data_IF_345172964156
#
_entry.id   IF_345172964156
#
_cell.length_a   1.000
_cell.length_b   1.000
_cell.length_c   1.000
_cell.angle_alpha   90.00
_cell.angle_beta   90.00
_cell.angle_gamma   90.00
#
_symmetry.space_group_name_H-M   'P 1'
#
loop_
_entity.id
_entity.type
_entity.pdbx_description
1 polymer ?
#
# COMPACT_ATOMS: atom_id res chain seq x y z
N UNK A 1 10.73 6.33 -23.68
CA UNK A 1 10.33 5.29 -23.30
C UNK A 1 10.69 3.97 -23.68
N UNK A 2 10.71 3.10 -22.88
CA UNK A 2 11.42 1.79 -23.42
C UNK A 2 10.24 0.79 -23.37
N UNK A 3 10.55 -0.13 -24.19
CA UNK A 3 9.33 -1.16 -24.77
C UNK A 3 9.58 -2.44 -23.77
N UNK A 4 9.44 -3.20 -23.31
CA UNK A 4 9.64 -4.39 -22.67
C UNK A 4 8.65 -5.56 -23.24
N UNK A 5 9.56 -6.60 -23.90
CA UNK A 5 8.89 -8.06 -24.52
C UNK A 5 8.78 -8.90 -23.74
N UNK A 6 7.55 -9.40 -22.87
CA UNK A 6 7.38 -10.61 -22.49
C UNK A 6 7.35 -11.84 -23.53
N UNK A 7 7.93 -12.30 -24.46
CA UNK A 7 7.12 -13.42 -25.28
C UNK A 7 6.31 -14.76 -24.75
N UNK A 8 7.36 -15.02 -23.71
CA UNK A 8 7.08 -16.04 -22.91
C UNK A 8 5.23 -16.28 -21.73
N UNK A 9 4.79 -15.16 -22.36
CA UNK A 9 3.27 -14.42 -21.85
C UNK A 9 2.74 -13.64 -22.66
N UNK A 10 3.30 -13.53 -23.71
CA UNK A 10 2.81 -12.57 -25.18
C UNK A 10 2.62 -11.39 -24.54
N UNK A 11 3.25 -10.90 -23.61
CA UNK A 11 2.87 -9.05 -23.33
C UNK A 11 4.17 -8.09 -23.78
N UNK A 12 3.36 -7.13 -23.46
CA UNK A 12 4.40 -5.89 -23.70
C UNK A 12 4.05 -4.95 -23.13
N UNK A 13 5.07 -4.39 -22.62
CA UNK A 13 4.93 -3.06 -21.42
C UNK A 13 5.89 -2.01 -21.72
N UNK A 14 5.30 -1.09 -21.68
CA UNK A 14 5.71 0.17 -22.25
C UNK A 14 6.37 1.49 -20.65
N UNK A 15 7.22 1.41 -20.60
CA UNK A 15 8.04 2.37 -19.21
C UNK A 15 8.23 3.62 -19.41
N UNK A 16 7.69 4.47 -18.70
CA UNK A 16 8.71 5.98 -18.76
C UNK A 16 9.21 6.39 -17.27
N UNK A 17 9.99 6.97 -17.38
CA UNK A 17 10.21 8.09 -16.12
C UNK A 17 9.97 9.22 -16.32
N UNK A 18 9.60 10.06 -15.77
CA UNK A 18 9.32 11.66 -16.06
C UNK A 18 10.91 12.38 -15.45
N UNK A 19 10.91 13.48 -16.04
CA UNK A 19 12.00 14.37 -15.63
C UNK A 19 11.96 14.61 -13.53
N UNK A 20 10.11 14.83 -13.47
CA UNK A 20 10.39 14.71 -11.91
C UNK A 20 10.38 13.41 -11.13
N UNK A 21 10.96 12.44 -11.68
CA UNK A 21 11.39 10.82 -11.46
C UNK A 21 9.92 10.02 -11.29
N UNK A 22 8.66 10.78 -11.83
CA UNK A 22 7.72 9.96 -12.06
C UNK A 22 7.91 8.62 -12.55
N UNK A 23 7.82 7.23 -12.58
CA UNK A 23 7.53 6.06 -13.14
C UNK A 23 6.17 5.92 -13.59
N UNK A 24 6.12 5.28 -15.11
CA UNK A 24 4.88 5.11 -15.11
C UNK A 24 4.90 4.09 -16.46
N UNK A 25 4.11 2.69 -15.82
CA UNK A 25 3.85 1.86 -16.60
C UNK A 25 2.92 1.41 -17.05
N UNK A 26 2.88 1.03 -18.55
CA UNK A 26 1.17 0.45 -19.09
C UNK A 26 1.46 -0.55 -19.85
N UNK A 27 0.35 -0.83 -19.33
CA UNK A 27 -0.08 -2.57 -20.19
C UNK A 27 -0.79 -2.69 -20.90
N UNK A 28 -0.82 -2.40 -22.17
CA UNK A 28 -2.20 -2.36 -22.99
C UNK A 28 -2.83 -4.05 -23.00
N UNK A 29 -4.01 -4.08 -23.07
CA UNK A 29 -4.54 -5.54 -23.16
C UNK A 29 -5.79 -5.46 -24.39
N UNK A 30 -5.41 -5.47 -25.53
CA UNK A 30 -6.19 -5.15 -26.70
C UNK A 30 -8.11 -6.46 -26.82
N UNK A 31 -8.96 -5.82 -26.82
CA UNK A 31 -10.09 -6.63 -26.72
C UNK A 31 -10.17 -6.09 -25.09
N UNK A 32 -9.84 -6.31 -23.94
CA UNK A 32 -10.10 -6.05 -22.75
C UNK A 32 -10.90 -4.28 -22.97
N UNK A 33 -12.31 -4.69 -22.23
CA UNK A 33 -13.30 -3.35 -22.08
C UNK A 33 -12.85 -2.37 -20.85
N UNK A 34 -12.33 -3.51 -19.76
CA UNK A 34 -12.27 -2.46 -18.82
C UNK A 34 -10.47 -1.96 -18.29
N UNK A 35 -10.76 -0.73 -17.87
CA UNK A 35 -9.19 -0.66 -17.32
C UNK A 35 -8.78 -0.55 -15.93
N UNK A 36 -7.94 -0.76 -15.50
CA UNK A 36 -7.41 -0.95 -14.21
C UNK A 36 -6.65 0.05 -14.18
N UNK A 37 -6.06 1.22 -13.43
CA UNK A 37 -4.93 2.12 -12.92
C UNK A 37 -5.09 2.58 -11.00
N UNK A 38 -3.69 1.89 -11.15
CA UNK A 38 -3.16 2.43 -9.68
C UNK A 38 -1.69 3.20 -9.64
N UNK A 39 -2.03 4.37 -8.70
CA UNK A 39 -1.14 5.25 -8.54
C UNK A 39 -0.28 5.25 -6.81
N UNK A 40 0.42 4.53 -6.70
CA UNK A 40 1.28 3.81 -5.70
C UNK A 40 2.42 4.72 -4.99
N UNK A 41 2.56 4.62 -3.57
CA UNK A 41 3.56 5.67 -3.34
C UNK A 41 4.12 4.34 -2.59
N UNK A 42 5.51 4.14 -2.38
CA UNK A 42 6.28 3.49 -1.67
C UNK A 42 6.44 4.41 -0.53
N UNK A 43 5.18 4.46 0.49
CA UNK A 43 5.16 4.81 2.26
C UNK A 43 4.15 3.26 2.42
N UNK A 44 4.36 3.16 3.72
CA UNK A 44 3.50 2.06 4.21
C UNK A 44 3.37 2.18 5.78
N UNK A 45 3.06 1.37 6.32
CA UNK A 45 2.68 1.51 7.87
C UNK A 45 4.20 1.09 8.56
N UNK A 46 5.34 0.46 7.98
CA UNK A 46 6.29 0.35 9.06
C UNK A 46 7.37 1.38 8.05
N UNK A 47 6.84 2.53 7.84
CA UNK A 47 7.83 3.40 7.39
C UNK A 47 7.44 4.85 8.32
N UNK A 48 7.80 4.67 9.53
CA UNK A 48 7.36 4.87 11.03
C UNK A 48 8.65 5.83 11.61
N UNK A 49 10.10 6.00 11.06
CA UNK A 49 10.97 6.03 11.34
C UNK A 49 12.19 6.27 10.25
N UNK A 50 12.02 7.72 9.77
CA UNK A 50 13.21 8.29 8.38
C UNK A 50 13.20 9.59 8.82
N UNK A 51 14.54 9.41 7.40
CA UNK A 51 15.23 10.98 7.30
C UNK A 51 15.09 11.60 6.15
N UNK A 52 15.24 12.77 5.33
CA UNK A 52 15.24 13.17 3.91
C UNK A 52 16.64 14.06 3.55
N UNK A 53 17.35 13.36 2.81
CA UNK A 53 18.65 13.94 2.70
C UNK A 53 19.78 13.71 4.42
N UNK A 54 20.11 14.72 4.85
CA UNK A 54 20.92 15.04 5.59
C UNK A 54 20.15 16.28 7.11
N UNK A 55 18.74 15.79 6.98
CA UNK A 55 17.76 16.03 7.77
C UNK A 55 17.91 15.04 9.12
N UNK A 56 17.45 15.72 10.32
CA UNK A 56 17.41 14.71 11.56
C UNK A 56 16.35 13.46 11.55
N UNK A 57 16.42 12.13 11.71
CA UNK A 57 15.81 11.38 11.53
C UNK A 57 14.40 11.72 12.43
N UNK A 58 13.34 11.51 11.94
CA UNK A 58 12.12 11.70 12.40
C UNK A 58 11.43 10.51 12.60
N UNK A 59 10.61 10.13 14.14
CA UNK A 59 9.98 8.96 14.31
C UNK A 59 8.35 9.57 14.45
N UNK A 60 7.13 8.84 13.35
CA UNK A 60 6.15 9.60 13.70
C UNK A 60 5.53 8.24 14.21
N UNK A 61 4.03 8.55 14.75
CA UNK A 61 3.43 7.27 15.41
C UNK A 61 2.20 6.51 14.50
N UNK A 62 2.20 5.49 14.84
CA UNK A 62 1.98 3.95 14.00
C UNK A 62 0.31 4.74 13.63
N UNK A 63 -0.14 3.87 12.63
CA UNK A 63 -0.95 4.28 11.85
C UNK A 63 -1.07 5.67 10.84
N UNK A 64 -0.07 6.31 10.41
CA UNK A 64 -0.17 7.38 9.78
C UNK A 64 -0.65 7.45 8.92
N UNK A 65 0.39 6.39 7.99
CA UNK A 65 0.10 5.66 6.89
C UNK A 65 -1.52 5.72 6.27
N UNK A 66 -1.77 4.95 7.19
CA UNK A 66 -3.24 4.46 6.86
C UNK A 66 -4.23 5.59 6.96
N UNK A 67 -3.71 6.51 8.17
CA UNK A 67 -4.34 7.89 8.45
C UNK A 67 -4.30 8.87 7.13
N UNK A 68 -3.43 9.06 7.00
CA UNK A 68 -3.20 9.72 5.41
C UNK A 68 -4.11 9.44 4.42
N UNK A 69 -3.83 8.23 4.03
CA UNK A 69 -4.55 7.68 2.91
C UNK A 69 -6.17 7.99 3.21
N UNK A 70 -6.85 7.69 4.42
CA UNK A 70 -7.91 8.12 4.48
C UNK A 70 -8.20 9.86 4.22
N UNK A 71 -7.42 10.55 4.58
CA UNK A 71 -7.81 12.19 4.56
C UNK A 71 -7.16 13.00 2.91
N UNK A 72 -6.67 11.54 2.09
CA UNK A 72 -6.62 12.22 0.91
C UNK A 72 -7.88 11.96 -0.10
N UNK A 73 -8.84 11.43 0.19
CA UNK A 73 -10.72 11.58 -0.43
C UNK A 73 -11.09 12.95 0.52
N UNK A 74 -10.65 13.30 0.94
CA UNK A 74 -11.62 14.74 0.82
C UNK A 74 -11.01 16.12 0.17
N UNK A 75 -11.87 16.75 -0.62
CA UNK A 75 -11.64 17.53 -1.38
C UNK A 75 -11.89 18.94 -0.53
N UNK A 76 -11.39 20.06 -0.94
CA UNK A 76 -11.22 21.47 -0.31
C UNK A 76 -12.55 21.76 -0.13
N UNK A 77 -13.39 21.46 -1.01
CA UNK A 77 -14.75 21.68 -0.94
C UNK A 77 -15.37 21.20 -0.07
N UNK A 78 -15.16 19.70 0.29
CA UNK A 78 -15.93 19.10 1.68
C UNK A 78 -16.15 17.78 0.79
N UNK A 79 -16.32 17.57 -0.60
CA UNK A 79 -16.69 16.42 -1.11
C UNK A 79 -15.42 15.43 -1.13
N UNK A 80 -16.55 14.01 -1.44
CA UNK A 80 -15.26 13.00 -1.22
C UNK A 80 -15.09 12.35 -2.98
N UNK A 81 -13.93 12.44 -3.46
CA UNK A 81 -13.60 12.10 -4.63
C UNK A 81 -14.03 10.53 -4.94
N UNK A 82 -14.68 10.03 -4.03
CA UNK A 82 -15.42 9.10 -5.04
C UNK A 82 -16.85 9.19 -5.54
N UNK A 83 -17.39 10.25 -5.47
CA UNK A 83 -18.40 11.07 -6.42
C UNK A 83 -18.27 11.58 -7.42
N UNK A 84 -16.63 12.06 -7.80
CA UNK A 84 -16.13 12.21 -9.35
C UNK A 84 -15.93 10.65 -10.03
N UNK A 85 -15.24 9.96 -9.24
CA UNK A 85 -15.40 8.58 -9.60
C UNK A 85 -16.75 8.17 -9.66
N UNK A 86 -17.52 7.94 -9.42
CA UNK A 86 -19.20 7.35 -9.62
C UNK A 86 -19.47 8.35 -10.80
N UNK A 87 -19.48 10.03 -10.91
CA UNK A 87 -20.00 10.53 -12.30
C UNK A 87 -19.12 9.80 -12.92
N UNK A 88 -18.33 9.59 -12.95
CA UNK A 88 -17.39 9.19 -14.30
C UNK A 88 -17.53 7.84 -14.53
N UNK A 89 -18.59 6.96 -13.58
CA UNK A 89 -18.41 5.13 -14.52
C UNK A 89 -17.51 4.38 -13.65
N UNK A 90 -16.68 5.11 -12.57
CA UNK A 90 -15.36 4.60 -12.14
C UNK A 90 -15.92 3.41 -10.86
N UNK A 91 -15.04 2.79 -10.78
CA UNK A 91 -15.14 2.00 -9.17
C UNK A 91 -13.56 2.44 -8.16
N UNK A 92 -13.81 3.39 -7.65
CA UNK A 92 -12.35 4.05 -7.19
C UNK A 92 -12.51 2.94 -5.39
N UNK A 93 -11.12 2.71 -5.22
CA UNK A 93 -10.44 2.36 -3.92
C UNK A 93 -9.03 2.70 -3.66
N UNK A 94 -8.69 2.27 -1.99
CA UNK A 94 -7.40 2.60 -1.68
C UNK A 94 -7.37 1.89 -0.60
N UNK A 95 -5.73 1.32 -0.58
CA UNK A 95 -5.60 0.55 0.46
C UNK A 95 -3.67 0.86 1.11
N UNK A 96 -3.78 0.51 2.18
CA UNK A 96 -2.18 1.12 3.15
C UNK A 96 -1.75 -0.50 3.15
N UNK A 97 -0.63 -1.00 2.37
CA UNK A 97 -0.16 -2.16 3.25
C UNK A 97 1.09 -1.94 4.14
N UNK A 98 2.60 -2.61 4.46
CA UNK A 98 3.24 -2.68 5.22
C UNK A 98 4.36 -1.58 4.47
N UNK A 99 4.75 -1.70 3.39
CA UNK A 99 5.33 -0.94 2.34
C UNK A 99 5.20 0.34 1.42
N UNK A 100 3.39 -0.19 1.00
CA UNK A 100 3.07 1.01 0.06
C UNK A 100 1.53 1.46 0.59
N UNK A 101 1.22 2.18 -0.34
CA UNK A 101 0.04 2.82 -0.40
C UNK A 101 -0.38 2.94 -1.57
N UNK A 102 -1.45 2.18 -1.60
CA UNK A 102 -2.01 2.65 -3.29
C UNK A 102 -3.15 3.04 -3.69
N UNK A 103 -3.57 3.94 -4.31
CA UNK A 103 -4.60 4.32 -4.99
C UNK A 103 -5.16 4.31 -5.81
N UNK A 104 -6.30 3.37 -6.43
CA UNK A 104 -7.02 2.97 -7.77
C UNK A 104 -8.21 3.13 -8.49
N UNK A 105 -8.32 3.23 -9.42
CA UNK A 105 -9.80 2.61 -10.17
C UNK A 105 -9.71 1.60 -11.08
N UNK A 106 -10.78 1.03 -11.11
CA UNK A 106 -11.33 0.77 -12.72
C UNK A 106 -12.41 0.81 -12.92
N UNK A 107 -12.29 0.99 -14.50
CA UNK A 107 -13.58 1.96 -15.54
C UNK A 107 -13.37 1.29 -16.55
N UNK A 108 -14.89 1.19 -17.24
CA UNK A 108 -15.16 0.97 -18.87
C UNK A 108 -15.12 2.00 -19.69
N UNK A 109 -15.06 3.49 -19.08
CA UNK A 109 -15.26 4.66 -20.30
C UNK A 109 -14.77 6.19 -19.30
N UNK A 110 -14.40 6.85 -20.29
CA UNK A 110 -14.02 8.00 -19.76
C UNK A 110 -12.62 7.82 -18.91
N UNK A 111 -11.54 6.91 -19.27
CA UNK A 111 -10.41 5.98 -18.62
C UNK A 111 -9.26 7.29 -18.41
N UNK A 112 -9.25 8.40 -19.65
CA UNK A 112 -8.70 9.51 -19.68
C UNK A 112 -8.82 10.43 -18.39
N UNK A 113 -10.15 11.05 -18.13
CA UNK A 113 -11.22 11.52 -17.10
C UNK A 113 -10.72 11.10 -15.34
N UNK A 114 -11.20 9.57 -15.45
CA UNK A 114 -10.86 8.80 -14.75
C UNK A 114 -9.63 9.20 -14.53
N UNK A 115 -8.20 8.60 -15.20
CA UNK A 115 -6.52 8.91 -14.98
C UNK A 115 -6.40 10.33 -14.30
N UNK A 116 -6.91 11.44 -15.10
CA UNK A 116 -6.44 12.33 -14.19
C UNK A 116 -7.28 12.78 -12.88
N UNK A 117 -8.09 12.68 -12.71
CA UNK A 117 -9.05 12.55 -11.62
C UNK A 117 -7.91 12.20 -10.46
N UNK A 118 -7.55 10.44 -10.67
CA UNK A 118 -6.27 9.73 -10.02
C UNK A 118 -5.70 10.53 -9.54
N UNK A 119 -4.90 11.15 -10.26
CA UNK A 119 -3.77 11.84 -10.40
C UNK A 119 -3.84 13.20 -9.29
N UNK A 120 -4.92 13.95 -10.31
CA UNK A 120 -4.87 15.39 -9.26
C UNK A 120 -5.09 15.08 -7.97
N UNK A 121 -6.24 13.80 -7.58
CA UNK A 121 -6.46 14.30 -5.85
C UNK A 121 -5.23 13.45 -5.08
N UNK A 122 -4.61 12.58 -5.93
CA UNK A 122 -3.54 12.02 -4.67
C UNK A 122 -1.88 12.93 -4.71
N UNK A 123 -2.19 14.31 -5.95
CA UNK A 123 -1.25 15.14 -5.84
C UNK A 123 -1.44 16.39 -5.18
N UNK A 124 -2.90 16.36 -4.66
CA UNK A 124 -3.51 17.78 -4.20
C UNK A 124 -4.24 17.56 -2.13
N UNK A 125 -3.54 17.61 -1.79
CA UNK A 125 -3.34 17.40 -0.37
C UNK A 125 -4.28 18.44 0.34
N UNK A 126 -5.29 18.07 0.87
CA UNK A 126 -5.86 19.22 1.71
C UNK A 126 -6.52 18.76 3.08
N UNK A 127 -5.18 19.06 3.84
CA UNK A 127 -5.19 18.67 5.70
C UNK A 127 -5.35 20.46 6.51
N UNK A 128 -6.83 20.06 7.16
CA UNK A 128 -7.05 21.06 7.82
C UNK A 128 -6.89 20.44 9.48
N UNK A 129 -6.69 21.82 10.55
CA UNK A 129 -7.09 20.74 12.39
C UNK A 129 -8.32 20.57 12.13
N UNK A 130 -9.25 20.59 11.92
CA UNK A 130 -10.46 20.33 11.93
C UNK A 130 -10.92 18.93 11.28
N UNK A 131 -10.60 18.75 10.05
CA UNK A 131 -10.60 17.52 9.23
C UNK A 131 -9.85 16.48 9.82
N UNK A 132 -8.94 16.83 10.17
CA UNK A 132 -7.64 15.74 10.82
C UNK A 132 -8.33 15.45 12.23
N UNK A 133 -8.89 15.84 13.20
CA UNK A 133 -10.07 15.99 14.19
C UNK A 133 -11.13 15.50 14.28
N UNK A 134 -11.56 15.33 13.16
CA UNK A 134 -12.81 14.92 12.90
C UNK A 134 -12.17 13.20 12.66
N UNK A 135 -11.43 12.70 11.67
CA UNK A 135 -10.93 11.82 11.31
C UNK A 135 -10.03 10.69 12.22
N UNK A 136 -9.70 11.12 13.12
CA UNK A 136 -9.49 10.53 14.52
C UNK A 136 -10.86 10.13 14.79
N UNK A 137 -11.82 10.09 15.13
CA UNK A 137 -12.85 9.30 15.66
C UNK A 137 -12.97 8.50 14.79
N UNK A 138 -13.10 8.88 13.77
CA UNK A 138 -13.64 7.27 12.34
C UNK A 138 -12.47 6.26 12.58
N UNK A 139 -11.23 6.88 12.79
CA UNK A 139 -9.90 5.82 12.79
C UNK A 139 -10.46 4.87 13.91
N UNK A 140 -10.39 5.42 14.76
CA UNK A 140 -10.43 4.72 16.26
C UNK A 140 -11.99 3.80 16.28
N UNK A 141 -13.01 4.39 15.46
CA UNK A 141 -14.26 3.09 15.29
C UNK A 141 -13.60 1.93 14.53
N UNK A 142 -12.99 2.17 13.35
CA UNK A 142 -12.48 1.27 12.56
C UNK A 142 -11.54 0.47 13.16
N UNK A 143 -10.55 0.62 13.78
CA UNK A 143 -9.41 -0.28 14.82
C UNK A 143 -10.91 -0.80 15.86
N UNK A 144 -11.45 -0.06 16.67
CA UNK A 144 -12.69 -1.26 17.48
C UNK A 144 -13.08 -2.46 16.55
N UNK A 145 -13.32 -1.68 16.08
CA UNK A 145 -14.03 -3.01 14.70
C UNK A 145 -13.10 -3.93 14.34
N UNK A 146 -11.87 -3.46 13.98
CA UNK A 146 -10.61 -4.30 13.80
C UNK A 146 -10.25 -5.53 14.98
N UNK A 147 -10.12 -4.82 16.32
CA UNK A 147 -9.89 -5.79 17.68
C UNK A 147 -11.02 -6.63 18.10
N UNK A 148 -12.80 -6.53 17.03
CA UNK A 148 -13.36 -7.85 17.04
C UNK A 148 -13.41 -8.49 16.38
N UNK A 149 -12.76 -8.55 15.05
CA UNK A 149 -12.76 -9.39 13.86
C UNK A 149 -11.39 -10.39 14.00
N UNK A 150 -11.91 -11.43 14.81
CA UNK A 150 -11.12 -12.59 14.54
C UNK A 150 -10.24 -13.20 13.78
N UNK A 151 -10.64 -12.57 12.21
CA UNK A 151 -9.34 -13.16 11.54
C UNK A 151 -8.11 -11.94 10.81
N UNK A 152 -8.64 -10.90 11.55
CA UNK A 152 -7.71 -9.98 11.64
C UNK A 152 -7.37 -9.98 12.84
N UNK A 153 -7.44 -10.22 14.08
CA UNK A 153 -6.66 -10.90 15.47
C UNK A 153 -5.45 -11.60 14.99
N UNK A 154 -6.20 -12.92 14.58
CA UNK A 154 -5.19 -13.82 14.60
C UNK A 154 -3.99 -13.69 13.47
N UNK A 155 -4.11 -13.02 12.21
CA UNK A 155 -3.44 -12.23 11.50
C UNK A 155 -2.04 -12.05 12.27
N UNK A 156 -2.66 -10.13 12.58
CA UNK A 156 -1.68 -9.41 13.28
C UNK A 156 -1.13 -10.38 14.72
N UNK A 157 -1.77 -11.21 15.60
CA UNK A 157 -1.42 -11.96 16.91
C UNK A 157 -0.08 -12.62 15.90
N UNK A 158 -0.01 -13.29 14.82
CA UNK A 158 0.74 -13.75 14.28
C UNK A 158 2.09 -13.29 14.35
N UNK A 159 1.93 -12.06 13.61
CA UNK A 159 3.22 -11.02 13.88
C UNK A 159 3.63 -10.48 14.82
N UNK A 160 2.84 -10.26 15.82
CA UNK A 160 3.28 -9.78 17.03
C UNK A 160 4.07 -10.50 17.85
N UNK A 161 3.71 -12.31 17.82
CA UNK A 161 4.51 -13.50 18.12
C UNK A 161 6.13 -13.65 17.77
N UNK A 162 5.53 -13.16 16.05
CA UNK A 162 7.12 -13.48 15.58
C UNK A 162 8.12 -12.64 15.84
N UNK A 163 7.32 -11.09 15.67
CA UNK A 163 8.46 -9.94 15.94
C UNK A 163 8.81 -8.93 16.99
N UNK A 164 9.64 -8.62 17.44
CA UNK A 164 10.34 -7.81 18.99
C UNK A 164 10.13 -6.66 18.72
N UNK A 165 10.92 -6.23 17.73
CA UNK A 165 11.18 -4.64 17.57
C UNK A 165 10.66 -4.14 16.22
N UNK A 166 10.35 -4.73 15.06
CA UNK A 166 9.53 -4.75 13.84
C UNK A 166 8.74 -3.49 13.72
N UNK A 167 8.62 -2.78 12.85
CA UNK A 167 7.10 -2.29 13.06
C UNK A 167 5.80 -3.08 12.46
N UNK A 168 6.41 -4.15 11.92
CA UNK A 168 5.30 -4.70 11.14
C UNK A 168 4.67 -5.70 12.18
N UNK A 169 5.04 -5.70 13.75
CA UNK A 169 4.30 -6.45 14.52
C UNK A 169 2.99 -5.45 14.77
N UNK A 170 3.01 -4.14 14.63
CA UNK A 170 2.15 -3.36 14.82
C UNK A 170 0.82 -3.00 13.57
N UNK A 171 -0.52 -3.13 14.35
CA UNK A 171 -1.38 -2.72 13.43
C UNK A 171 -0.98 -1.99 12.44
N UNK A 172 -1.67 -2.62 11.00
CA UNK A 172 -1.45 -1.14 9.88
C UNK A 172 -2.49 0.30 10.28
N UNK A 173 -3.66 0.10 10.80
CA UNK A 173 -4.31 1.09 11.25
C UNK A 173 -3.48 1.74 12.33
N UNK A 174 -2.86 1.63 13.21
CA UNK A 174 -2.13 1.93 14.63
C UNK A 174 -3.10 1.37 15.99
N UNK A 175 -2.95 2.26 16.99
CA UNK A 175 -3.91 2.02 18.05
C UNK A 175 -4.49 3.16 17.99
N UNK A 176 -5.31 3.19 19.05
CA UNK A 176 -6.15 4.44 19.14
C UNK A 176 -5.54 5.87 19.95
N UNK A 177 -4.58 5.54 21.27
CA UNK A 177 -3.69 6.18 21.46
C UNK A 177 -2.19 6.55 20.09
N UNK A 178 -2.45 6.21 19.70
CA UNK A 178 -0.95 6.49 18.37
C UNK A 178 -1.63 7.33 17.55
N UNK A 179 -2.97 7.15 17.07
CA UNK A 179 -3.49 7.99 15.93
C UNK A 179 -4.19 8.98 16.73
N UNK A 180 -4.38 8.91 18.11
CA UNK A 180 -4.74 10.59 18.34
C UNK A 180 -3.18 11.33 19.06
N UNK A 181 -1.95 11.32 18.23
CA UNK A 181 -0.84 12.18 18.54
C UNK A 181 -0.80 12.82 17.12
N UNK A 182 -1.31 12.37 15.94
CA UNK A 182 -0.93 12.63 14.44
C UNK A 182 -1.65 14.00 14.60
N UNK A 183 -1.16 15.28 14.03
CA UNK A 183 -1.50 16.18 13.67
C UNK A 183 -1.53 16.75 12.13
N UNK A 184 -2.05 17.94 11.31
CA UNK A 184 -2.24 18.10 10.29
C UNK A 184 -0.69 18.21 9.71
N UNK A 185 0.07 18.50 10.94
CA UNK A 185 1.74 19.10 10.13
C UNK A 185 2.71 17.96 10.17
N UNK A 186 2.03 16.74 10.73
CA UNK A 186 2.93 15.51 10.85
C UNK A 186 2.35 14.88 9.07
N UNK A 187 1.14 15.18 8.56
CA UNK A 187 0.55 14.41 7.53
C UNK A 187 1.26 15.30 6.50
N UNK A 188 1.22 16.43 6.64
CA UNK A 188 1.77 17.07 5.92
C UNK A 188 3.63 16.84 5.28
N UNK A 189 4.08 16.33 6.51
CA UNK A 189 5.46 15.98 6.75
C UNK A 189 5.52 14.85 5.99
N UNK A 190 5.17 13.86 6.04
CA UNK A 190 4.65 12.53 6.09
C UNK A 190 4.17 12.27 4.11
N UNK A 191 3.43 13.27 4.12
CA UNK A 191 2.98 13.74 2.37
C UNK A 191 4.26 14.16 1.43
N UNK A 192 4.46 15.68 2.01
CA UNK A 192 6.05 15.79 1.02
C UNK A 192 7.03 14.96 1.42
N UNK A 193 7.27 13.89 1.74
CA UNK A 193 8.41 13.46 1.79
C UNK A 193 7.95 11.83 1.09
N UNK A 194 6.69 11.19 1.04
CA UNK A 194 6.53 10.08 0.48
C UNK A 194 5.73 10.37 -1.01
N UNK A 195 4.96 10.93 -1.08
CA UNK A 195 4.12 11.78 -2.01
C UNK A 195 4.97 12.51 -2.99
N UNK A 196 6.04 12.60 -2.98
CA UNK A 196 6.55 12.97 -4.62
C UNK A 196 6.91 12.21 -5.24
N UNK A 197 6.72 12.68 -6.75
CA UNK A 197 6.44 12.19 -7.95
C UNK A 197 7.77 10.64 -8.05
N UNK A 198 8.93 11.26 -7.31
CA UNK A 198 9.94 10.29 -7.59
C UNK A 198 10.39 9.05 -6.60
N UNK A 199 9.27 9.01 -5.91
CA UNK A 199 8.93 7.87 -4.96
C UNK A 199 7.65 6.84 -5.32
N UNK A 200 6.46 7.24 -6.35
CA UNK A 200 5.65 6.88 -7.12
C UNK A 200 5.57 6.32 -8.23
N UNK A 201 4.80 5.36 -8.32
CA UNK A 201 4.38 4.84 -9.52
C UNK A 201 2.92 4.88 -9.93
N UNK A 202 2.79 5.23 -11.37
CA UNK A 202 1.58 4.79 -11.93
C UNK A 202 1.38 3.55 -12.98
N UNK A 203 0.68 2.61 -12.44
CA UNK A 203 0.12 1.33 -13.35
C UNK A 203 -0.74 1.44 -14.05
N UNK A 204 -0.97 1.41 -15.35
CA UNK A 204 -2.37 1.33 -16.11
C UNK A 204 -2.70 -0.03 -17.00
N UNK A 205 -3.47 -0.65 -16.46
CA UNK A 205 -3.20 -2.13 -17.38
C UNK A 205 -4.77 -2.05 -18.15
N UNK A 206 -5.17 -1.89 -19.45
CA UNK A 206 -6.08 -2.18 -20.16
C UNK A 206 -6.56 -2.27 -21.60
N UNK A 207 -7.80 -1.96 -22.15
CA UNK A 207 -7.97 -1.66 -23.17
C UNK A 207 -7.52 -0.17 -23.73
N UNK A 208 -5.94 0.39 -23.59
CA UNK A 208 -5.70 1.47 -23.05
C UNK A 208 -4.43 1.52 -24.81
N UNK A 209 -4.38 3.34 -24.71
CA UNK A 209 -3.13 3.24 -26.02
C UNK A 209 -2.10 3.69 -25.21
N UNK A 210 -0.69 2.79 -25.30
CA UNK A 210 0.74 3.25 -24.12
C UNK A 210 0.70 4.57 -24.38
N UNK A 211 1.20 5.18 -25.83
CA UNK A 211 1.35 6.43 -26.13
C UNK A 211 0.60 7.57 -25.87
N UNK A 212 -0.58 7.47 -25.72
CA UNK A 212 -1.54 8.54 -25.33
C UNK A 212 -1.88 8.32 -23.93
N UNK A 213 -1.95 7.51 -23.10
CA UNK A 213 -1.95 7.39 -21.57
C UNK A 213 -0.40 8.29 -21.17
N UNK A 214 0.78 7.69 -22.12
CA UNK A 214 1.83 8.57 -21.59
C UNK A 214 2.33 9.95 -21.65
N UNK A 215 1.66 10.30 -22.67
CA UNK A 215 1.45 11.75 -23.36
C UNK A 215 0.12 12.24 -22.43
N UNK A 216 -0.59 11.86 -21.92
CA UNK A 216 -1.65 12.42 -21.08
C UNK A 216 -1.09 13.31 -19.87
N UNK A 217 -0.31 11.56 -19.17
CA UNK A 217 0.52 12.34 -17.85
C UNK A 217 1.09 12.99 -18.04
N UNK A 218 2.32 13.20 -18.99
CA UNK A 218 3.46 13.73 -19.12
C UNK A 218 2.98 15.48 -19.15
N UNK A 219 1.42 15.35 -19.88
CA UNK A 219 1.14 17.02 -20.19
C UNK A 219 0.37 17.34 -18.81
N UNK A 220 0.21 16.24 -18.03
CA UNK A 220 -0.49 16.47 -16.98
C UNK A 220 0.70 17.20 -15.44
N UNK A 221 1.97 16.42 -15.82
CA UNK A 221 2.76 16.55 -14.91
C UNK A 221 3.92 17.65 -14.89
N UNK A 222 3.33 18.52 -16.10
CA UNK A 222 4.17 19.76 -16.28
C UNK A 222 3.74 20.98 -16.48
N UNK A 223 2.41 20.84 -15.61
CA UNK A 223 1.48 21.65 -15.08
C UNK A 223 1.71 22.27 -13.36
N UNK A 224 2.77 21.15 -12.95
CA UNK A 224 2.96 20.85 -11.55
C UNK A 224 4.58 21.25 -11.10
N UNK A 225 4.52 21.86 -10.55
CA UNK A 225 5.59 22.00 -10.13
C UNK A 225 6.33 21.21 -8.87
N UNK A 226 7.34 20.51 -8.27
CA UNK A 226 7.80 19.43 -7.24
C UNK A 226 9.25 19.99 -6.91
N UNK A 227 9.23 20.54 -5.14
CA UNK A 227 10.07 20.92 -5.04
C UNK A 227 11.13 19.53 -4.77
N UNK A 228 12.67 19.67 -5.27
CA UNK A 228 13.60 18.69 -5.25
C UNK A 228 13.87 17.69 -3.86
N UNK A 229 13.74 16.72 -3.78
CA UNK A 229 13.43 15.64 -3.02
C UNK A 229 14.80 14.90 -2.58
N UNK A 230 15.55 15.36 -1.59
CA UNK A 230 16.92 14.60 -0.98
C UNK A 230 16.47 12.51 -0.45
N UNK A 231 17.40 12.03 -0.67
CA UNK A 231 17.22 11.29 -0.54
C UNK A 231 16.52 10.35 0.51
N UNK A 232 15.63 9.57 0.89
CA UNK A 232 14.57 9.04 1.90
C UNK A 232 15.25 7.50 2.60
N UNK A 233 15.72 8.49 3.28
CA UNK A 233 16.19 7.27 4.46
C UNK A 233 15.68 6.43 5.42
N UNK A 234 15.54 5.29 5.68
CA UNK A 234 14.73 4.78 6.33
C UNK A 234 14.97 3.79 7.79
N UNK A 235 14.76 3.85 8.71
CA UNK A 235 15.33 3.24 9.81
C UNK A 235 14.36 2.39 10.55
N UNK A 236 15.30 1.38 10.69
CA UNK A 236 14.67 0.49 11.62
C UNK A 236 15.68 -0.39 12.54
N UNK A 237 14.60 -0.86 13.82
CA UNK A 237 15.71 -1.14 14.89
C UNK A 237 16.38 -2.73 14.32
N UNK A 238 17.83 -3.44 15.00
CA UNK A 238 17.69 -4.31 14.48
C UNK A 238 17.59 -5.45 15.78
N UNK A 239 16.17 -6.06 14.45
CA UNK A 239 15.45 -7.57 15.11
C UNK A 239 15.69 -8.63 15.29
N UNK A 240 16.19 -9.25 16.57
CA UNK A 240 16.34 -10.34 17.16
C UNK A 240 16.00 -11.50 15.99
N UNK A 241 16.96 -12.59 15.54
CA UNK A 241 16.66 -13.74 14.84
C UNK A 241 15.66 -14.37 15.76
N UNK A 242 15.40 -14.39 16.94
CA UNK A 242 14.40 -15.15 17.60
C UNK A 242 13.35 -14.75 17.68
N UNK A 243 12.13 -15.18 17.65
CA UNK A 243 10.70 -15.03 17.92
C UNK A 243 10.47 -14.64 19.12
N UNK A 244 9.68 -13.28 19.78
CA UNK A 244 8.89 -12.71 20.02
C UNK A 244 8.52 -14.20 21.33
N UNK A 245 7.77 -14.70 20.85
CA UNK A 245 6.96 -15.86 21.63
C UNK A 245 6.27 -16.58 20.88
N UNK A 246 6.28 -18.29 21.66
CA UNK A 246 5.96 -19.68 20.40
C UNK A 246 4.39 -19.60 20.39
N UNK A 247 3.97 -19.15 21.19
CA UNK A 247 2.04 -19.31 21.20
C UNK A 247 1.37 -18.00 22.04
N UNK A 248 0.77 -17.15 21.10
CA UNK A 248 -0.31 -16.22 21.47
C UNK A 248 -1.41 -16.72 21.53
N UNK A 249 -2.47 -16.36 22.34
CA UNK A 249 -3.76 -16.74 22.55
C UNK A 249 -4.73 -15.76 22.95
N UNK A 250 -5.74 -15.49 22.22
CA UNK A 250 -6.47 -14.01 22.34
C UNK A 250 -8.16 -14.64 22.38
N UNK A 251 -9.37 -14.43 23.45
CA UNK A 251 -10.35 -14.96 23.55
C UNK A 251 -11.19 -13.82 22.64
N UNK A 252 -11.99 -14.35 21.55
CA UNK A 252 -12.83 -13.79 21.20
C UNK A 252 -14.32 -14.49 21.30
N UNK A 253 -15.78 -13.51 21.17
CA UNK A 253 -16.82 -14.02 21.04
C UNK A 253 -16.96 -14.88 19.17
N UNK A 254 -16.30 -16.15 19.27
CA UNK A 254 -16.17 -16.74 17.52
C UNK A 254 -16.85 -17.64 17.74
N UNK A 255 -17.43 -18.41 16.78
CA UNK A 255 -17.99 -20.01 16.40
C UNK A 255 -17.23 -20.99 17.03
N UNK A 256 -15.99 -20.76 15.98
CA UNK A 256 -15.01 -21.97 15.85
C UNK A 256 -13.87 -20.95 16.07
N UNK A 257 -12.95 -21.72 16.81
CA UNK A 257 -11.43 -21.25 17.37
C UNK A 257 -10.68 -21.51 15.34
N UNK A 258 -9.97 -20.00 15.75
CA UNK A 258 -9.13 -19.96 14.38
C UNK A 258 -7.13 -19.79 15.08
N UNK A 259 -6.41 -20.75 13.93
CA UNK A 259 -5.27 -20.73 14.13
C UNK A 259 -4.58 -20.62 12.76
N UNK A 260 -3.46 -19.49 13.56
CA UNK A 260 -2.71 -19.18 12.12
C UNK A 260 -0.80 -19.85 12.78
N UNK A 261 -0.38 -20.30 12.15
CA UNK A 261 1.41 -21.05 11.97
C UNK A 261 1.81 -19.67 10.94
N UNK A 262 3.35 -19.72 11.77
CA UNK A 262 3.90 -18.53 10.40
C UNK A 262 5.71 -18.90 11.06
N UNK A 263 6.11 -19.30 10.26
CA UNK A 263 7.76 -19.05 10.67
C UNK A 263 8.51 -17.89 10.55
N UNK A 264 9.42 -17.08 11.16
CA UNK A 264 10.35 -16.18 10.89
C UNK A 264 11.70 -17.08 10.16
N UNK A 265 11.90 -16.45 9.28
CA UNK A 265 13.16 -16.33 8.34
C UNK A 265 14.49 -15.73 9.03
N UNK A 266 15.39 -16.68 9.55
CA UNK A 266 16.43 -16.30 10.22
C UNK A 266 17.40 -15.69 9.58
N UNK A 267 17.54 -15.68 8.11
CA UNK A 267 18.67 -15.12 7.01
C UNK A 267 17.71 -14.30 6.09
N UNK A 268 17.65 -13.03 6.43
CA UNK A 268 17.46 -12.32 5.13
C UNK A 268 18.50 -11.50 4.18
N UNK A 269 19.42 -12.15 3.70
CA UNK A 269 20.63 -11.66 3.37
C UNK A 269 20.07 -11.39 1.59
N UNK A 270 19.09 -12.23 1.22
CA UNK A 270 18.93 -12.51 -0.55
C UNK A 270 18.58 -10.64 -0.86
N UNK A 271 18.59 -10.73 -1.95
CA UNK A 271 17.71 -9.32 -2.85
C UNK A 271 17.33 -9.80 -3.88
N UNK A 272 16.59 -9.04 -5.48
CA UNK A 272 16.57 -8.70 -6.41
C UNK A 272 16.02 -9.83 -6.70
N UNK A 273 16.88 -10.98 -7.96
CA UNK A 273 16.66 -11.80 -8.23
C UNK A 273 16.38 -13.41 -7.96
N UNK A 274 17.55 -13.37 -6.29
CA UNK A 274 17.38 -14.33 -5.48
C UNK A 274 16.96 -14.26 -4.63
N UNK A 275 16.25 -13.10 -3.99
CA UNK A 275 15.23 -12.75 -3.12
C UNK A 275 13.91 -13.34 -4.02
N UNK A 276 13.55 -12.89 -5.21
CA UNK A 276 12.50 -13.51 -5.87
C UNK A 276 12.23 -15.05 -5.95
N UNK A 277 13.35 -15.49 -6.40
CA UNK A 277 13.24 -17.13 -6.11
C UNK A 277 13.21 -17.57 -5.59
N UNK A 278 13.51 -17.60 -4.28
CA UNK A 278 13.51 -17.60 -2.74
C UNK A 278 12.16 -17.86 -2.33
N UNK A 279 11.29 -16.50 -2.72
CA UNK A 279 9.63 -16.41 -2.50
C UNK A 279 8.80 -17.70 -3.19
N UNK A 280 9.08 -17.55 -4.82
CA UNK A 280 8.43 -18.57 -5.39
C UNK A 280 8.80 -20.12 -4.97
N UNK A 281 10.05 -20.69 -4.30
CA UNK A 281 10.63 -21.75 -4.22
C UNK A 281 9.84 -21.65 -2.70
N UNK A 282 9.77 -20.90 -2.00
CA UNK A 282 8.85 -21.15 -0.35
C UNK A 282 7.37 -21.22 -0.80
N UNK A 283 6.97 -20.18 -1.33
CA UNK A 283 5.17 -20.61 -1.79
C UNK A 283 5.17 -22.03 -2.44
N UNK A 284 5.90 -22.00 -2.82
CA UNK A 284 5.68 -23.73 -3.84
C UNK A 284 5.59 -24.78 -2.69
N UNK A 285 6.89 -24.56 -2.05
CA UNK A 285 6.90 -25.42 -1.02
C UNK A 285 6.01 -26.13 -0.01
N UNK A 286 5.75 -24.49 0.43
CA UNK A 286 4.03 -24.45 1.03
C UNK A 286 2.90 -25.10 0.92
N UNK A 287 2.79 -24.47 -0.63
CA UNK A 287 1.45 -24.91 -1.21
C UNK A 287 1.63 -26.82 -1.71
N UNK A 288 2.72 -27.05 -1.84
CA UNK A 288 2.88 -28.75 -1.76
C UNK A 288 2.59 -29.37 -0.51
N UNK A 289 3.24 -28.60 0.87
CA UNK A 289 2.71 -29.09 2.29
C UNK A 289 1.73 -29.60 2.83
N UNK A 290 0.84 -28.31 2.31
CA UNK A 290 -0.34 -27.58 3.03
C UNK A 290 -1.09 -26.99 2.25
N UNK A 291 -1.28 -27.25 0.95
CA UNK A 291 -1.76 -26.90 -0.38
C UNK A 291 -3.32 -27.73 -0.35
N UNK A 292 -4.10 -27.13 -0.89
CA UNK A 292 -5.74 -28.06 -0.69
C UNK A 292 -5.93 -29.27 -1.19
N UNK A 293 -4.35 -29.86 -2.79
CA UNK A 293 -4.25 -31.32 -2.90
C UNK A 293 -3.34 -32.23 -2.30
N UNK A 294 -3.01 -31.65 -1.02
CA UNK A 294 -1.73 -32.15 0.22
C UNK A 294 -2.09 -33.18 0.87
N UNK A 295 -1.90 -34.58 1.28
CA UNK A 295 -2.34 -35.52 1.77
C UNK A 295 -2.56 -34.54 3.41
N UNK A 296 -2.11 -33.44 4.03
CA UNK A 296 -2.09 -33.08 5.32
C UNK A 296 -3.31 -32.15 5.40
N UNK A 297 -3.97 -30.99 3.93
CA UNK A 297 -4.62 -30.60 3.89
C UNK A 297 -6.03 -31.68 3.85
N UNK A 298 -6.07 -32.51 2.85
CA UNK A 298 -7.15 -33.71 3.00
C UNK A 298 -7.53 -34.22 4.44
N UNK A 299 -6.49 -34.78 5.12
CA UNK A 299 -6.49 -34.91 6.40
C UNK A 299 -7.35 -34.57 7.67
N UNK A 300 -6.98 -33.05 7.65
CA UNK A 300 -7.84 -31.77 8.26
C UNK A 300 -9.02 -31.58 8.04
N UNK A 301 -9.58 -31.73 6.34
CA UNK A 301 -10.37 -31.40 6.03
C UNK A 301 -11.46 -32.56 6.42
N UNK A 302 -11.09 -33.73 6.26
CA UNK A 302 -12.34 -34.97 6.43
C UNK A 302 -12.32 -35.36 7.59
N UNK A 303 -11.64 -34.62 9.22
CA UNK A 303 -11.98 -34.55 10.12
C UNK A 303 -12.70 -33.59 10.63
#
# INVERSE_FOLDING_TARGET
>A
MDVLNYPHVEETLYREVLDNGLEIIVLPKPGFQKTYATFATKYGSIDNHFAVGDETPLKVPDGIAHFLEHKMFEEPDGQDVFATFSKQGAAANAYTSFDRTVYLFSATEQIEENLMTLIDFVQRPHFTEQNVEKEKGIIAQEINMYNDNADWRVYYGLFEALYQKHPIAVDIAGTVESIYQIDKDLLYRCYNTFYHPSNMLLFVVGGVDAEQIIELVKSNQAQKEFAPLGEIQRFFDEEPKEIREQRKIKQLPVSLPKCMLGFKEAEVTKQGEELLRHEVESKLMLDILFGSSSPFYQSLYDQ
#
